data_IF_452064595954
#
_entry.id   IF_452064595954
#
_cell.length_a   1.000
_cell.length_b   1.000
_cell.length_c   1.000
_cell.angle_alpha   90.00
_cell.angle_beta   90.00
_cell.angle_gamma   90.00
#
_symmetry.space_group_name_H-M   'P 1'
#
loop_
_entity.id
_entity.type
_entity.pdbx_description
1 polymer ?
#
# COMPACT_ATOMS: atom_id res chain seq x y z
N UNK A 1 4.47 11.30 -23.83
CA UNK A 1 3.96 10.27 -25.08
C UNK A 1 2.22 10.84 -25.03
N UNK A 2 2.10 10.56 -26.63
CA UNK A 2 0.66 11.08 -26.85
C UNK A 2 -0.34 11.45 -25.72
N UNK A 3 -0.83 11.00 -24.63
CA UNK A 3 -1.49 11.55 -23.70
C UNK A 3 -0.93 12.88 -23.00
N UNK A 4 -0.03 13.41 -23.33
CA UNK A 4 0.66 14.34 -22.77
C UNK A 4 0.08 15.46 -23.15
N UNK A 5 -0.15 15.51 -24.46
CA UNK A 5 -0.86 16.61 -25.49
C UNK A 5 -2.07 17.13 -25.07
N UNK A 6 -2.85 16.17 -24.29
CA UNK A 6 -4.37 16.48 -23.55
C UNK A 6 -4.63 16.30 -22.18
N UNK A 7 -3.57 15.84 -21.43
CA UNK A 7 -4.02 15.84 -20.13
C UNK A 7 -2.62 16.95 -19.28
N UNK A 8 -3.25 17.45 -18.98
CA UNK A 8 -2.08 18.31 -17.74
C UNK A 8 -1.51 17.62 -16.67
N UNK A 9 -0.79 17.52 -15.96
CA UNK A 9 0.09 16.23 -14.84
C UNK A 9 -1.06 16.60 -14.00
N UNK A 10 -1.25 17.69 -13.61
CA UNK A 10 -2.12 17.37 -12.19
C UNK A 10 -3.34 16.00 -12.61
N UNK A 11 -3.96 16.33 -13.38
CA UNK A 11 -5.14 15.54 -13.96
C UNK A 11 -4.45 13.98 -14.20
N UNK A 12 -3.44 13.82 -14.65
CA UNK A 12 -2.33 12.70 -14.67
C UNK A 12 -2.29 11.64 -12.84
N UNK A 13 -1.96 12.70 -12.30
CA UNK A 13 -1.88 12.05 -10.88
C UNK A 13 -3.09 12.07 -10.35
N UNK A 14 -4.16 12.82 -10.54
CA UNK A 14 -5.84 12.77 -9.86
C UNK A 14 -5.99 11.20 -10.34
N UNK A 15 -6.01 11.01 -11.69
CA UNK A 15 -6.30 9.66 -12.03
C UNK A 15 -6.14 8.49 -11.92
N UNK A 16 -4.26 8.44 -11.57
CA UNK A 16 -3.85 7.66 -10.89
C UNK A 16 -3.98 7.21 -9.68
N UNK A 17 -4.44 8.48 -8.80
CA UNK A 17 -4.51 8.26 -7.51
C UNK A 17 -5.69 7.48 -7.42
N UNK A 18 -6.76 8.24 -8.28
CA UNK A 18 -7.93 7.31 -8.13
C UNK A 18 -8.71 6.10 -8.24
N UNK A 19 -7.37 5.43 -9.27
CA UNK A 19 -7.38 4.23 -10.21
C UNK A 19 -6.78 3.23 -9.43
N UNK A 20 -5.44 3.60 -8.33
CA UNK A 20 -4.96 3.26 -7.34
C UNK A 20 -5.33 2.54 -6.04
N UNK A 21 -6.37 3.88 -6.02
CA UNK A 21 -7.40 3.49 -4.59
C UNK A 21 -8.52 2.65 -4.95
N UNK A 22 -9.11 2.86 -6.17
CA UNK A 22 -10.22 1.51 -6.31
C UNK A 22 -9.96 0.59 -6.72
N UNK A 23 -8.58 0.53 -7.03
CA UNK A 23 -7.43 -0.96 -7.03
C UNK A 23 -7.57 -1.62 -5.76
N UNK A 24 -6.82 -0.98 -4.40
CA UNK A 24 -6.51 -1.37 -3.66
C UNK A 24 -8.04 -1.68 -2.70
N UNK A 25 -9.04 -1.13 -2.60
CA UNK A 25 -10.07 -1.14 -2.38
C UNK A 25 -10.98 -2.85 -2.50
N UNK A 26 -10.62 -2.75 -4.29
CA UNK A 26 -11.05 -4.17 -4.58
C UNK A 26 -10.72 -5.39 -4.85
N UNK A 27 -8.51 -5.19 -4.60
CA UNK A 27 -8.06 -6.17 -4.87
C UNK A 27 -8.26 -7.39 -3.60
N UNK A 28 -7.73 -8.42 -4.23
CA UNK A 28 -7.99 -10.13 -3.78
C UNK A 28 -6.58 -10.33 -2.90
N UNK A 29 -6.70 -10.73 -2.12
CA UNK A 29 -6.07 -10.98 -0.95
C UNK A 29 -4.53 -11.57 -0.94
N UNK A 30 -4.14 -12.54 -2.29
CA UNK A 30 -3.39 -13.35 -2.26
C UNK A 30 -1.77 -12.90 -2.51
N UNK A 31 -1.26 -11.79 -2.70
CA UNK A 31 -0.15 -11.19 -2.42
C UNK A 31 -0.11 -10.26 -1.20
N UNK A 32 -1.02 -10.10 -0.69
CA UNK A 32 -1.21 -8.74 0.17
C UNK A 32 -2.31 -9.04 1.63
N UNK A 33 -2.22 -9.82 1.80
CA UNK A 33 -2.83 -10.42 3.33
C UNK A 33 -2.61 -9.44 4.58
N UNK A 34 -1.28 -8.57 4.40
CA UNK A 34 -0.95 -8.13 5.60
C UNK A 34 -1.43 -6.41 5.70
N UNK A 35 -2.02 -6.36 4.94
CA UNK A 35 -3.19 -4.96 4.49
C UNK A 35 -4.66 -5.65 4.28
N UNK A 36 -5.72 -5.05 5.36
CA UNK A 36 -6.88 -5.53 5.44
C UNK A 36 -7.90 -5.29 4.51
N UNK A 37 -8.66 -6.25 3.80
CA UNK A 37 -9.78 -5.78 2.78
C UNK A 37 -10.85 -4.81 3.07
N UNK A 38 -11.46 -4.01 2.20
CA UNK A 38 -12.62 -3.50 2.16
C UNK A 38 -12.70 -2.24 3.33
N UNK A 39 -10.87 -2.18 4.01
CA UNK A 39 -11.06 -0.70 5.04
C UNK A 39 -10.80 0.04 4.12
N UNK A 40 -11.03 1.28 4.83
CA UNK A 40 -10.73 2.76 4.08
C UNK A 40 -9.32 3.06 4.33
N UNK A 41 -8.69 2.50 5.18
CA UNK A 41 -7.06 2.78 5.99
C UNK A 41 -6.39 2.64 4.63
N UNK A 42 -6.37 1.13 4.10
CA UNK A 42 -5.44 1.13 3.15
C UNK A 42 -5.12 1.68 1.98
N UNK A 43 -6.65 1.74 1.76
CA UNK A 43 -6.64 2.86 0.65
C UNK A 43 -6.35 4.46 0.74
N UNK A 44 -6.37 4.89 2.26
CA UNK A 44 -5.75 6.42 1.99
C UNK A 44 -4.26 6.13 2.09
N UNK A 45 -3.99 5.25 2.69
CA UNK A 45 -2.52 5.21 2.79
C UNK A 45 -1.76 5.19 1.99
N UNK A 46 -2.39 4.36 0.62
CA UNK A 46 -1.97 3.99 -0.65
C UNK A 46 -2.34 5.46 -1.84
N UNK A 47 -3.38 5.59 -1.50
CA UNK A 47 -3.76 7.01 -2.26
C UNK A 47 -3.20 8.17 -1.86
N UNK A 48 -2.41 8.33 -0.36
CA UNK A 48 -1.51 9.64 0.06
C UNK A 48 -0.23 9.03 -0.46
N UNK A 49 -0.02 7.90 -0.45
CA UNK A 49 1.17 7.61 -0.92
C UNK A 49 1.85 7.66 -1.84
N UNK A 50 1.01 7.68 -3.11
CA UNK A 50 0.68 7.85 -4.38
C UNK A 50 0.75 8.83 -5.12
N UNK A 51 0.48 9.74 -4.09
CA UNK A 51 0.12 11.46 -4.50
C UNK A 51 1.65 11.70 -4.08
N UNK A 52 2.16 11.31 -3.44
CA UNK A 52 3.65 12.19 -2.88
C UNK A 52 4.78 11.41 -3.83
N UNK A 53 4.45 10.39 -4.40
CA UNK A 53 5.73 9.73 -5.27
C UNK A 53 5.71 10.29 -6.61
N UNK A 54 3.85 10.94 -7.13
CA UNK A 54 4.24 11.85 -7.95
C UNK A 54 5.10 12.72 -8.18
N UNK A 55 5.50 13.56 -7.05
CA UNK A 55 6.12 14.70 -6.71
C UNK A 55 7.62 14.70 -6.66
N UNK A 56 7.56 13.51 -6.00
CA UNK A 56 9.03 13.10 -5.61
C UNK A 56 9.62 11.18 -5.51
N UNK A 57 10.00 11.19 -6.30
CA UNK A 57 10.10 9.67 -6.83
C UNK A 57 11.07 9.23 -5.56
N UNK A 58 11.70 9.87 -4.23
CA UNK A 58 12.21 9.60 -3.42
C UNK A 58 11.17 8.69 -2.32
N UNK A 59 9.33 9.12 -2.51
CA UNK A 59 8.55 7.99 -1.41
C UNK A 59 8.28 6.92 -1.93
N UNK A 60 8.56 6.44 -3.35
CA UNK A 60 9.17 5.02 -3.16
C UNK A 60 9.68 4.25 -2.47
N UNK A 61 10.75 4.62 -2.43
CA UNK A 61 11.85 3.44 -1.63
C UNK A 61 11.30 3.93 0.25
N UNK A 62 11.15 5.25 0.57
CA UNK A 62 10.56 5.46 1.89
C UNK A 62 9.26 4.31 2.05
N UNK A 63 8.65 4.84 1.61
CA UNK A 63 7.18 3.68 1.87
C UNK A 63 7.81 2.27 1.61
N UNK A 64 8.36 2.00 0.93
CA UNK A 64 8.64 0.43 0.88
C UNK A 64 9.59 0.11 2.41
N UNK A 65 10.68 1.15 2.73
CA UNK A 65 11.55 0.60 4.31
C UNK A 65 10.58 1.07 5.37
N UNK A 66 9.28 1.80 5.52
CA UNK A 66 8.35 1.72 6.06
C UNK A 66 7.46 0.74 6.66
N UNK A 67 7.15 -0.08 5.59
CA UNK A 67 6.27 -1.61 5.51
C UNK A 67 7.56 -2.48 5.89
N UNK A 68 8.60 -2.06 5.47
CA UNK A 68 9.36 -3.17 5.82
C UNK A 68 9.85 -3.33 7.79
N UNK A 69 9.94 -1.92 8.37
CA UNK A 69 9.67 -1.79 9.19
C UNK A 69 8.73 -1.95 10.50
N UNK A 70 7.37 -1.84 9.76
CA UNK A 70 6.28 -2.33 9.88
C UNK A 70 6.32 -3.56 10.51
N UNK A 71 6.74 -4.40 8.96
CA UNK A 71 6.74 -5.79 9.11
C UNK A 71 7.89 -6.53 10.17
N UNK A 72 8.88 -5.72 10.60
CA UNK A 72 9.63 -6.14 11.86
C UNK A 72 9.46 -5.51 12.70
N UNK A 73 8.56 -4.88 13.13
CA UNK A 73 7.91 -4.24 14.60
C UNK A 73 6.72 -5.52 14.83
N UNK A 74 6.09 -5.74 13.72
CA UNK A 74 4.87 -6.83 14.16
C UNK A 74 5.18 -8.36 14.06
N UNK A 75 6.65 -8.45 13.24
CA UNK A 75 6.99 -10.19 13.83
C UNK A 75 8.04 -10.05 14.78
N UNK A 76 7.73 -8.91 15.82
CA UNK A 76 8.61 -9.19 17.18
C UNK A 76 6.78 -9.46 18.28
N UNK A 77 7.54 -10.91 18.52
CA UNK A 77 6.01 -11.44 19.66
C UNK A 77 6.08 -10.91 20.76
N UNK A 78 6.64 -9.63 21.34
CA UNK A 78 6.73 -9.08 22.35
C UNK A 78 6.21 -7.66 21.65
N UNK A 79 6.20 -7.48 20.85
CA UNK A 79 5.33 -5.73 20.31
C UNK A 79 3.79 -5.45 20.93
N UNK A 80 3.56 -4.84 20.98
CA UNK A 80 2.28 -4.32 21.24
C UNK A 80 1.30 -4.20 20.28
N UNK A 81 1.21 -4.41 19.25
CA UNK A 81 0.46 -5.08 18.01
C UNK A 81 0.52 -6.77 17.18
N UNK A 82 0.81 -7.64 18.31
CA UNK A 82 2.11 -8.90 17.90
C UNK A 82 0.48 -9.12 16.95
N UNK A 83 0.30 -9.61 16.02
CA UNK A 83 -0.82 -10.47 15.36
C UNK A 83 -0.33 -12.28 16.24
N UNK A 84 -1.15 -12.80 16.71
CA UNK A 84 -1.19 -14.19 17.18
C UNK A 84 -0.57 -15.02 16.00
N UNK A 85 0.94 -15.26 16.05
CA UNK A 85 1.94 -16.52 15.57
C UNK A 85 0.75 -17.66 14.87
N UNK A 86 0.74 -17.36 13.86
CA UNK A 86 -0.15 -18.68 13.08
C UNK A 86 1.09 -19.49 12.41
N UNK A 87 1.74 -20.10 14.19
CA UNK A 87 1.98 -21.41 14.15
C UNK A 87 1.08 -22.29 14.03
N UNK A 88 1.42 -23.76 13.54
CA UNK A 88 0.36 -24.55 14.02
C UNK A 88 -0.85 -24.78 12.58
N UNK A 89 -0.63 -24.60 11.41
CA UNK A 89 -1.21 -25.27 10.64
C UNK A 89 -0.33 -25.60 9.39
N UNK A 90 0.55 -26.49 9.58
CA UNK A 90 1.19 -27.00 8.67
C UNK A 90 0.65 -28.71 9.23
N UNK A 91 -0.15 -29.34 9.44
CA UNK A 91 -0.07 -30.69 9.08
C UNK A 91 0.43 -31.66 8.42
N UNK A 92 1.26 -32.32 8.14
CA UNK A 92 1.39 -33.56 8.31
C UNK A 92 1.74 -34.77 9.56
#
# INVERSE_FOLDING_TARGET
MILDKYLSFDNKVLFSIVCAGLWIYFRTEECYSMIPRLHGFPVAFVMIWAYWNYYEPLFLPLGLAVLILYSLLLNDPHGPFSAPSIEHKRQW
#
